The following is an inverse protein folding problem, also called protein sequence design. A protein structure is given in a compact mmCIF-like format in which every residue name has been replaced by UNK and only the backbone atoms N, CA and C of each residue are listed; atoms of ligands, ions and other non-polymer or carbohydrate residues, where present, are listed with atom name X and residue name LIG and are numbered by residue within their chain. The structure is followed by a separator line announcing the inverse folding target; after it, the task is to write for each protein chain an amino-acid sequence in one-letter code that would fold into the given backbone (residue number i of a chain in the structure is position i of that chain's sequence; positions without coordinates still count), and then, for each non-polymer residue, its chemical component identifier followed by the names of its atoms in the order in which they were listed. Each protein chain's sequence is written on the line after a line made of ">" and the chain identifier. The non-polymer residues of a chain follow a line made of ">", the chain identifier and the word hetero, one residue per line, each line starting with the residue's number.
data_IF_205761238922
#
_entry.id   IF_205761238922
#
_cell.length_a   1.000
_cell.length_b   1.000
_cell.length_c   1.000
_cell.angle_alpha   90.00
_cell.angle_beta   90.00
_cell.angle_gamma   90.00
#
_symmetry.space_group_name_H-M   'P 1'
#
loop_
_entity.id
_entity.type
_entity.pdbx_description
1 polymer ?
#
# COMPACT_ATOMS: atom_id res chain seq x y z
N UNK A 1 21.01 -1.91 7.00
CA UNK A 1 20.35 -0.84 5.59
C UNK A 1 19.00 -0.07 6.30
N UNK A 2 19.29 1.66 5.72
CA UNK A 2 18.39 2.24 5.68
C UNK A 2 17.07 1.68 5.16
N UNK A 3 15.96 1.98 5.51
CA UNK A 3 14.20 1.46 4.82
C UNK A 3 13.40 2.89 5.20
N UNK A 4 12.69 3.43 4.34
CA UNK A 4 11.55 3.96 4.52
C UNK A 4 10.43 3.18 4.08
N UNK A 5 9.25 3.39 5.02
CA UNK A 5 7.89 2.54 4.57
C UNK A 5 7.05 3.77 4.97
N UNK A 6 6.45 4.17 3.53
CA UNK A 6 5.30 4.80 3.00
C UNK A 6 4.11 4.62 3.12
N UNK A 7 3.00 5.47 4.00
CA UNK A 7 2.17 4.99 3.94
C UNK A 7 1.43 4.13 4.87
N UNK A 8 0.71 3.49 5.18
CA UNK A 8 0.00 2.44 6.50
C UNK A 8 -1.34 1.94 6.01
N UNK A 9 -1.54 0.66 5.86
CA UNK A 9 -3.03 -0.33 5.90
C UNK A 9 -3.02 -1.20 6.71
N UNK A 10 -3.57 -1.38 7.68
CA UNK A 10 -4.39 -2.07 9.20
C UNK A 10 -2.66 -2.22 9.69
N UNK A 11 -1.45 -1.30 10.17
CA UNK A 11 -0.43 -1.95 10.81
C UNK A 11 0.56 -2.61 10.46
N UNK A 12 0.76 -3.13 8.56
CA UNK A 12 1.56 -3.45 8.04
C UNK A 12 2.72 -2.86 8.03
N UNK A 13 3.05 -1.44 7.94
CA UNK A 13 4.44 -0.93 7.74
C UNK A 13 5.05 -0.83 9.10
N UNK A 14 4.39 -0.60 10.38
CA UNK A 14 4.37 -0.65 11.41
C UNK A 14 5.40 -2.14 12.21
N UNK A 15 3.97 -2.87 11.56
CA UNK A 15 4.87 -4.69 11.85
C UNK A 15 6.14 -4.77 11.28
N UNK A 16 5.90 -4.36 10.20
CA UNK A 16 7.23 -5.04 9.43
C UNK A 16 8.61 -3.74 9.96
N UNK A 17 8.32 -2.73 10.02
CA UNK A 17 9.48 -1.92 11.03
C UNK A 17 9.83 -2.30 11.61
N UNK A 18 9.20 -3.17 12.58
CA UNK A 18 9.61 -3.35 14.20
C UNK A 18 10.20 -4.72 14.11
N UNK A 19 10.06 -5.79 12.91
CA UNK A 19 10.87 -6.77 12.45
C UNK A 19 11.64 -6.44 12.01
N UNK A 20 12.07 -5.59 10.95
CA UNK A 20 13.19 -4.87 10.21
C UNK A 20 14.46 -4.59 11.08
N UNK A 21 13.85 -3.83 12.23
CA UNK A 21 14.65 -3.51 12.99
C UNK A 21 15.24 -4.21 14.17
N UNK A 22 14.58 -5.36 14.33
CA UNK A 22 15.09 -6.79 15.34
C UNK A 22 15.95 -7.01 14.55
N UNK A 23 16.40 -7.14 13.44
CA UNK A 23 16.97 -7.70 12.06
C UNK A 23 17.99 -6.85 12.09
N UNK A 24 18.29 -5.08 13.18
CA UNK A 24 19.43 -4.31 13.11
C UNK A 24 19.23 -3.34 12.27
N UNK A 25 18.04 -3.36 11.00
CA UNK A 25 17.96 -2.32 10.30
C UNK A 25 17.16 -0.41 10.57
N UNK A 26 17.76 0.60 10.17
CA UNK A 26 17.45 1.58 10.43
C UNK A 26 16.09 1.47 9.76
N UNK A 27 15.15 2.32 10.43
CA UNK A 27 13.75 1.86 9.67
C UNK A 27 13.02 3.36 10.08
N UNK A 28 12.30 4.10 8.91
CA UNK A 28 11.52 5.30 9.25
C UNK A 28 9.86 4.80 8.68
N UNK A 29 8.73 4.85 9.63
CA UNK A 29 8.02 4.88 9.14
C UNK A 29 7.13 6.29 9.20
N UNK A 30 6.85 6.63 7.74
CA UNK A 30 6.28 7.75 7.33
C UNK A 30 4.76 7.25 7.02
N UNK A 31 3.37 7.84 7.67
CA UNK A 31 2.22 7.98 7.53
C UNK A 31 1.34 8.41 7.96
N UNK A 32 -0.30 8.56 7.54
CA UNK A 32 -1.14 8.95 8.57
C UNK A 32 -1.99 7.87 9.44
N UNK A 33 -1.03 7.19 9.60
CA UNK A 33 -1.37 6.04 11.09
C UNK A 33 -2.82 5.02 10.35
N UNK A 34 -3.21 5.21 9.21
CA UNK A 34 -4.66 4.12 8.67
C UNK A 34 -5.64 5.42 9.30
N UNK A 35 -5.68 6.68 8.82
CA UNK A 35 -7.29 7.03 9.20
C UNK A 35 -7.45 7.45 11.00
N UNK A 36 -8.35 6.57 11.52
CA UNK A 36 -9.15 6.62 12.68
C UNK A 36 -8.41 5.50 13.04
N UNK A 37 -7.52 4.52 12.93
CA UNK A 37 -6.86 3.67 13.39
C UNK A 37 -5.59 4.23 14.26
N UNK A 38 -5.44 5.38 13.66
CA UNK A 38 -3.71 5.95 14.25
C UNK A 38 -3.05 4.64 14.88
N UNK A 39 -2.47 3.81 13.82
CA UNK A 39 -0.89 3.26 14.10
C UNK A 39 0.17 3.83 14.58
N UNK A 40 1.48 3.49 15.14
CA UNK A 40 2.24 4.50 15.47
C UNK A 40 2.88 4.88 14.18
N UNK A 41 3.60 5.25 13.99
CA UNK A 41 4.32 6.14 12.95
C UNK A 41 5.63 6.81 13.60
N UNK A 42 6.82 7.15 12.44
CA UNK A 42 8.27 8.03 13.35
C UNK A 42 7.81 9.50 12.46
N UNK A 43 7.57 9.74 11.11
CA UNK A 43 6.97 10.67 10.66
C UNK A 43 5.13 10.65 10.68
N UNK A 44 4.84 11.96 11.01
CA UNK A 44 2.84 12.06 11.01
C UNK A 44 2.76 12.79 10.56
N UNK A 45 2.34 12.30 9.17
CA UNK A 45 1.55 12.92 7.68
C UNK A 45 -0.46 12.60 8.06
N UNK A 46 -0.68 12.62 9.47
CA UNK A 46 -2.02 12.39 9.03
C UNK A 46 -3.08 13.76 8.61
N UNK A 47 -3.28 13.75 8.30
CA UNK A 47 -4.48 14.76 7.49
C UNK A 47 -5.48 15.01 8.55
N UNK A 48 -5.77 15.93 8.88
CA UNK A 48 -7.00 16.44 10.28
C UNK A 48 -8.54 16.80 9.19
N UNK A 49 -8.91 16.77 7.76
CA UNK A 49 -9.61 17.16 7.39
C UNK A 49 -9.55 17.37 5.87
N UNK A 50 -10.66 16.89 5.13
CA UNK A 50 -10.96 17.32 3.72
C UNK A 50 -10.52 19.29 3.50
N UNK A 51 -10.82 20.33 4.52
CA UNK A 51 -10.96 21.53 4.74
C UNK A 51 -9.88 21.75 3.72
N UNK A 52 -10.11 23.43 3.71
CA UNK A 52 -8.62 23.87 2.90
C UNK A 52 -7.96 24.43 3.26
N UNK A 53 -7.82 24.83 5.31
CA UNK A 53 -6.94 25.16 6.11
C UNK A 53 -5.99 23.94 6.41
N UNK A 54 -6.75 22.86 6.90
CA UNK A 54 -6.45 21.39 6.47
C UNK A 54 -5.59 21.05 5.76
N UNK A 55 -5.64 21.32 4.21
CA UNK A 55 -5.38 20.86 3.37
C UNK A 55 -3.64 21.23 3.31
N UNK A 56 -3.69 23.04 3.26
CA UNK A 56 -2.51 23.89 3.33
C UNK A 56 -1.78 23.23 4.50
N UNK A 57 -1.87 22.96 5.62
CA UNK A 57 -1.43 22.57 6.64
C UNK A 57 -0.70 21.16 6.33
N UNK A 58 -1.57 19.96 5.74
CA UNK A 58 -1.07 18.77 5.78
C UNK A 58 0.17 18.95 4.15
N UNK A 59 -0.16 19.80 3.32
CA UNK A 59 0.54 19.84 2.39
C UNK A 59 1.85 20.70 2.92
N UNK A 60 2.50 21.51 3.54
CA UNK A 60 3.28 21.96 4.54
C UNK A 60 3.60 21.51 5.08
N UNK A 61 3.27 20.37 5.95
CA UNK A 61 4.02 19.04 6.51
C UNK A 61 4.47 17.74 5.74
N UNK A 62 4.28 17.57 4.66
CA UNK A 62 4.99 17.44 3.27
C UNK A 62 5.93 17.41 2.98
N UNK A 63 5.78 18.99 2.68
CA UNK A 63 7.19 19.65 2.27
C UNK A 63 8.16 19.44 3.33
N UNK A 64 8.14 19.62 4.51
CA UNK A 64 8.63 19.84 5.56
C UNK A 64 9.60 18.60 5.15
N UNK A 65 8.81 17.37 5.37
CA UNK A 65 8.71 16.10 5.88
C UNK A 65 9.84 15.54 4.15
N UNK A 66 9.89 15.71 3.21
CA UNK A 66 10.60 15.45 1.77
C UNK A 66 12.00 15.60 1.69
N UNK A 67 13.05 16.24 2.70
CA UNK A 67 13.92 16.59 2.94
C UNK A 67 14.70 15.04 3.33
N UNK A 68 13.74 14.75 4.78
CA UNK A 68 14.07 13.18 5.36
C UNK A 68 13.89 12.19 4.72
N UNK A 69 13.09 12.53 3.66
CA UNK A 69 12.81 11.19 2.67
C UNK A 69 13.58 10.19 2.08
N UNK A 70 14.87 11.19 2.34
CA UNK A 70 16.06 10.54 0.76
C UNK A 70 16.91 10.08 1.54
N UNK A 71 18.20 9.30 0.82
CA UNK A 71 19.32 8.70 1.13
C UNK A 71 18.63 7.39 1.90
N UNK A 72 17.72 6.59 1.10
CA UNK A 72 17.45 5.95 2.16
C UNK A 72 17.73 4.40 1.08
N UNK A 73 18.23 3.18 1.65
CA UNK A 73 18.78 2.03 0.54
C UNK A 73 16.85 1.55 -0.16
N UNK A 74 15.91 1.23 0.76
CA UNK A 74 15.01 1.37 -0.06
C UNK A 74 13.69 2.11 0.81
N UNK A 75 13.14 2.39 -0.35
CA UNK A 75 11.89 2.57 0.02
C UNK A 75 10.78 1.92 -0.13
N UNK A 76 9.56 1.61 0.51
CA UNK A 76 8.20 1.08 0.10
C UNK A 76 7.02 1.70 0.26
N UNK A 77 6.37 1.53 -0.72
CA UNK A 77 4.73 2.73 -0.56
C UNK A 77 3.90 1.38 -0.43
N UNK A 78 3.27 2.10 0.42
CA UNK A 78 2.31 1.00 1.32
C UNK A 78 1.00 0.59 -0.11
N UNK A 79 0.82 1.66 -1.39
CA UNK A 79 0.29 1.43 -2.40
C UNK A 79 0.56 2.56 -3.36
N UNK A 80 -0.54 2.42 -4.74
CA UNK A 80 0.10 3.48 -5.64
C UNK A 80 -0.22 5.28 -5.11
N UNK A 81 -1.60 5.22 -3.56
CA UNK A 81 -1.61 6.46 -3.31
C UNK A 81 -1.46 6.11 -1.73
N UNK A 82 -0.04 6.44 -1.51
CA UNK A 82 0.85 5.99 -1.03
C UNK A 82 0.34 7.74 0.57
N UNK A 83 -0.09 8.79 0.05
CA UNK A 83 -0.28 9.59 0.90
C UNK A 83 -1.87 10.43 0.55
N UNK A 84 -2.65 11.01 1.39
CA UNK A 84 -3.67 11.33 0.77
C UNK A 84 -4.29 12.54 0.39
N UNK A 85 -3.10 12.45 -0.87
CA UNK A 85 -3.44 13.58 -1.74
C UNK A 85 -3.88 13.11 -3.31
N UNK A 86 -4.34 13.79 -4.29
CA UNK A 86 -4.76 13.65 -5.70
C UNK A 86 -3.38 13.13 -6.26
N UNK A 87 -3.49 12.31 -7.33
CA UNK A 87 -2.81 11.51 -7.91
C UNK A 87 -1.46 12.88 -8.83
N UNK A 88 -2.24 14.16 -9.07
CA UNK A 88 -1.52 14.86 -9.48
C UNK A 88 -0.34 15.60 -8.87
N UNK A 89 -0.51 15.72 -7.45
CA UNK A 89 0.44 15.62 -6.31
C UNK A 89 1.25 14.66 -5.94
N UNK A 90 1.02 13.18 -5.94
CA UNK A 90 1.53 12.31 -6.03
C UNK A 90 2.75 11.74 -6.35
N UNK A 91 2.29 12.04 -8.40
CA UNK A 91 3.36 11.69 -8.82
C UNK A 91 4.94 12.89 -8.87
N UNK A 92 4.88 14.05 -8.43
CA UNK A 92 6.32 14.76 -8.18
C UNK A 92 6.82 14.13 -6.51
N UNK A 93 5.90 13.77 -5.94
CA UNK A 93 6.91 13.36 -4.32
C UNK A 93 7.57 11.92 -4.84
N UNK A 94 6.42 10.89 -5.69
CA UNK A 94 7.27 9.61 -6.48
C UNK A 94 8.45 9.84 -7.16
N UNK A 95 8.60 10.61 -7.74
CA UNK A 95 9.31 11.18 -8.84
C UNK A 95 10.78 11.51 -7.81
N UNK A 96 10.73 12.13 -7.04
CA UNK A 96 11.15 13.05 -5.73
C UNK A 96 12.16 11.38 -5.05
N UNK A 97 10.93 10.75 -4.36
CA UNK A 97 11.40 9.45 -3.96
C UNK A 97 12.34 8.48 -5.04
N UNK A 98 12.18 8.51 -5.93
CA UNK A 98 12.94 7.55 -7.13
C UNK A 98 14.15 8.15 -7.23
N UNK A 99 14.05 9.67 -7.67
CA UNK A 99 15.65 10.50 -7.66
C UNK A 99 16.54 10.41 -6.96
N UNK A 100 16.20 10.30 -5.14
CA UNK A 100 17.33 10.43 -4.14
C UNK A 100 17.17 9.18 -3.22
N UNK A 101 16.89 8.30 -3.81
CA UNK A 101 16.73 7.01 -3.41
C UNK A 101 17.13 5.81 -3.86
N UNK A 102 17.93 4.56 -3.70
CA UNK A 102 18.47 3.75 -4.24
C UNK A 102 17.28 2.76 -5.10
N UNK A 103 16.50 2.34 -3.89
CA UNK A 103 15.52 1.33 -4.30
C UNK A 103 13.88 2.01 -4.11
N UNK A 104 13.04 1.93 -4.86
CA UNK A 104 11.19 1.79 -4.98
C UNK A 104 11.10 0.69 -5.11
N UNK A 105 10.35 0.25 -3.92
CA UNK A 105 9.14 -1.20 -3.91
C UNK A 105 7.74 -0.41 -3.85
N UNK A 106 6.45 -0.58 -4.90
CA UNK A 106 5.62 -0.85 -4.73
C UNK A 106 4.59 -2.35 -4.01
N UNK A 107 4.04 -1.51 -3.07
CA UNK A 107 3.05 -2.61 -2.04
C UNK A 107 1.74 -2.83 -2.95
N UNK A 108 1.54 -3.86 -3.03
CA UNK A 108 0.10 -3.99 -3.75
C UNK A 108 -0.49 -4.51 -2.25
N UNK A 109 -0.78 -3.68 -1.50
CA UNK A 109 -1.66 -4.02 -0.24
C UNK A 109 -3.17 -3.36 0.11
N UNK A 110 -3.38 -3.31 -1.24
CA UNK A 110 -4.80 -2.83 -0.91
C UNK A 110 -5.61 -2.36 -2.43
N UNK A 111 -6.82 -1.74 -2.19
CA UNK A 111 -7.33 -1.84 -3.51
C UNK A 111 -6.81 -0.60 -4.49
N UNK A 112 -6.54 -1.09 -5.97
CA UNK A 112 -5.76 -0.06 -6.72
C UNK A 112 -6.32 -1.25 -8.51
N UNK A 113 -5.68 -0.01 -9.46
CA UNK A 113 -6.06 -0.48 -10.75
C UNK A 113 -6.24 -1.82 -11.14
N UNK A 114 -4.87 -2.22 -10.77
CA UNK A 114 -5.00 -3.98 -10.64
C UNK A 114 -5.67 -5.33 -10.49
N UNK A 115 -5.79 -4.79 -9.40
CA UNK A 115 -7.09 -5.65 -8.44
C UNK A 115 -8.56 -5.28 -8.69
N UNK A 116 -8.99 -3.78 -9.33
CA UNK A 116 -10.34 -3.65 -9.71
C UNK A 116 -10.35 -4.00 -11.23
N UNK A 117 -9.30 -4.22 -12.18
CA UNK A 117 -9.48 -4.29 -13.28
C UNK A 117 -9.55 -6.59 -13.03
N UNK A 118 -9.04 -7.25 -11.99
CA UNK A 118 -8.65 -8.54 -12.26
C UNK A 118 -10.22 -8.79 -11.73
N UNK A 119 -10.89 -8.40 -10.89
CA UNK A 119 -12.36 -7.89 -9.87
C UNK A 119 -13.00 -8.23 -11.06
N UNK A 120 -13.37 -7.40 -11.94
CA UNK A 120 -14.25 -7.30 -12.91
C UNK A 120 -13.66 -8.14 -14.26
N UNK A 121 -13.17 -8.87 -14.61
CA UNK A 121 -12.93 -9.94 -16.05
C UNK A 121 -13.85 -11.23 -15.81
N UNK A 122 -14.38 -11.58 -14.70
CA UNK A 122 -14.66 -12.80 -13.82
C UNK A 122 -13.77 -13.95 -14.60
N UNK A 123 -12.59 -13.60 -14.70
CA UNK A 123 -11.69 -15.06 -14.53
C UNK A 123 -10.67 -15.17 -13.60
N UNK A 124 -9.97 -14.07 -13.01
CA UNK A 124 -9.12 -14.15 -12.06
C UNK A 124 -9.28 -14.83 -10.94
N UNK A 125 -10.90 -14.04 -10.53
CA UNK A 125 -11.26 -14.90 -8.80
C UNK A 125 -12.45 -15.08 -9.59
N UNK A 126 -12.59 -16.33 -8.62
CA UNK A 126 -14.13 -17.17 -8.81
C UNK A 126 -15.25 -16.07 -8.23
N UNK A 127 -14.93 -15.19 -6.81
CA UNK A 127 -15.34 -14.36 -6.23
C UNK A 127 -14.30 -12.91 -5.80
N UNK A 128 -14.99 -11.71 -6.06
CA UNK A 128 -14.15 -10.84 -5.30
C UNK A 128 -15.73 -9.59 -4.88
N UNK A 129 -15.12 -8.25 -4.25
CA UNK A 129 -15.79 -7.19 -4.60
C UNK A 129 -16.90 -7.21 -5.86
N UNK A 130 -16.05 -7.10 -6.61
CA UNK A 130 -16.58 -6.72 -8.12
C UNK A 130 -17.47 -8.22 -8.83
N UNK A 131 -17.23 -9.72 -9.08
CA UNK A 131 -18.23 -10.61 -9.53
C UNK A 131 -18.24 -11.53 -8.22
N UNK A 132 -19.06 -12.24 -9.05
CA UNK A 132 -19.60 -14.00 -8.58
C UNK A 132 -19.50 -14.72 -9.36
N UNK A 133 -18.97 -15.54 -9.31
CA UNK A 133 -18.55 -16.38 -10.95
C UNK A 133 -18.14 -15.87 -11.96
N UNK A 134 -19.12 -15.67 -13.11
CA UNK A 134 -18.59 -15.36 -13.88
C UNK A 134 -19.71 -13.81 -14.48
N UNK A 135 -20.45 -13.57 -13.38
CA UNK A 135 -21.34 -11.94 -12.93
C UNK A 135 -20.61 -11.45 -12.45
N UNK A 136 -20.73 -10.02 -12.61
CA UNK A 136 -20.00 -8.80 -12.33
C UNK A 136 -21.61 -8.16 -11.40
N UNK A 137 -21.00 -8.26 -10.26
CA UNK A 137 -21.28 -6.85 -9.14
C UNK A 137 -21.45 -5.43 -9.52
N UNK A 138 -22.81 -4.78 -10.37
CA UNK A 138 -22.76 -3.72 -9.99
C UNK A 138 -24.00 -2.94 -8.53
N UNK A 139 -22.53 -2.42 -8.10
CA UNK A 139 -23.35 -1.27 -7.09
C UNK A 139 -22.60 0.04 -7.24
N UNK A 140 -23.27 1.37 -6.22
CA UNK A 140 -22.10 2.48 -6.37
C UNK A 140 -21.29 2.27 -6.27
N UNK A 141 -20.45 1.71 -5.09
CA UNK A 141 -19.44 1.58 -4.64
C UNK A 141 -18.19 1.35 -5.85
N UNK A 142 -18.66 0.17 -6.46
CA UNK A 142 -18.00 -0.46 -7.53
C UNK A 142 -18.08 0.32 -8.77
N UNK A 143 -18.84 1.36 -8.71
CA UNK A 143 -19.17 2.15 -9.78
C UNK A 143 -18.11 3.03 -9.29
N UNK A 144 -18.00 3.75 -8.58
CA UNK A 144 -17.43 4.87 -7.81
C UNK A 144 -15.82 3.86 -8.14
N UNK A 145 -15.42 3.09 -7.91
CA UNK A 145 -14.34 2.10 -7.61
C UNK A 145 -13.37 2.07 -9.32
N UNK A 146 -14.15 1.66 -10.01
CA UNK A 146 -14.31 1.81 -11.50
C UNK A 146 -13.58 3.30 -11.74
N UNK A 147 -14.83 4.34 -11.67
CA UNK A 147 -14.24 5.57 -12.27
C UNK A 147 -13.25 5.94 -11.51
N UNK A 148 -12.72 6.00 -10.36
CA UNK A 148 -11.29 6.57 -9.56
C UNK A 148 -10.25 5.18 -10.16
N UNK A 149 -10.23 3.82 -10.43
CA UNK A 149 -9.45 3.08 -10.59
C UNK A 149 -9.01 2.93 -12.09
N UNK A 150 -10.23 2.71 -12.67
CA UNK A 150 -9.67 2.19 -14.45
C UNK A 150 -10.20 3.22 -15.22
N UNK A 151 -11.04 4.15 -14.85
CA UNK A 151 -11.21 5.47 -16.08
C UNK A 151 -10.87 6.86 -15.44
N UNK A 152 -9.95 7.00 -14.25
CA UNK A 152 -9.20 8.08 -13.39
C UNK A 152 -8.06 8.19 -13.02
N UNK A 153 -7.55 9.29 -12.77
CA UNK A 153 -6.07 9.46 -12.72
C UNK A 153 -5.05 9.11 -11.82
N UNK A 154 -6.22 8.20 -10.63
CA UNK A 154 -5.42 7.19 -9.70
C UNK A 154 -4.86 5.70 -10.63
N UNK A 155 -5.57 5.07 -11.40
CA UNK A 155 -5.18 4.15 -12.54
C UNK A 155 -4.35 4.54 -12.90
N UNK A 156 -3.31 5.74 -13.69
CA UNK A 156 -2.79 6.40 -14.18
C UNK A 156 -1.80 6.28 -13.75
N UNK A 157 -1.96 6.84 -12.62
CA UNK A 157 -0.49 6.65 -10.96
C UNK A 157 0.00 5.51 -10.98
N UNK A 158 -1.42 4.84 -10.73
CA UNK A 158 -0.60 3.34 -10.39
C UNK A 158 0.14 2.48 -11.78
N UNK A 159 -0.57 2.37 -12.49
CA UNK A 159 0.31 2.23 -14.07
C UNK A 159 1.66 2.48 -14.34
N UNK A 160 1.66 4.10 -13.99
CA UNK A 160 3.21 4.73 -14.21
C UNK A 160 3.96 4.25 -12.87
N UNK A 161 3.83 4.08 -11.20
CA UNK A 161 4.67 3.80 -10.23
C UNK A 161 4.99 1.94 -10.19
N UNK A 162 4.12 1.19 -11.05
CA UNK A 162 3.94 -0.05 -11.39
C UNK A 162 5.03 -0.60 -12.43
N UNK A 163 5.32 0.38 -13.60
CA UNK A 163 5.92 0.07 -14.54
C UNK A 163 7.35 0.76 -14.61
N UNK A 164 7.13 1.68 -13.54
CA UNK A 164 8.76 2.39 -12.92
C UNK A 164 9.41 2.17 -11.64
N UNK A 165 8.49 1.43 -10.71
CA UNK A 165 9.25 0.79 -9.45
C UNK A 165 10.05 -0.44 -9.47
N UNK A 166 11.05 -0.81 -9.27
CA UNK A 166 12.48 -1.60 -9.15
C UNK A 166 11.63 -2.86 -8.64
N UNK A 167 10.17 -3.27 -7.68
CA UNK A 167 9.69 -4.31 -7.71
C UNK A 167 8.62 -4.04 -7.20
N UNK A 168 7.19 -5.31 -6.77
CA UNK A 168 6.33 -4.81 -6.48
C UNK A 168 6.42 -5.87 -5.53
N UNK A 169 5.69 -5.83 -4.15
CA UNK A 169 5.78 -6.54 -3.14
C UNK A 169 3.94 -6.85 -2.81
N UNK A 170 3.61 -7.98 -3.36
CA UNK A 170 2.01 -8.38 -3.21
C UNK A 170 1.86 -9.37 -1.36
N UNK A 171 1.09 -8.66 -1.08
CA UNK A 171 1.29 -9.05 0.85
C UNK A 171 -0.06 -10.35 0.75
N UNK A 172 -0.78 -10.40 -0.23
CA UNK A 172 -2.02 -11.18 -0.08
C UNK A 172 -2.47 -12.15 -1.82
N UNK A 173 -2.87 -12.88 -1.42
CA UNK A 173 -2.65 -14.29 -2.76
C UNK A 173 -3.30 -13.27 -4.05
N UNK A 174 -4.48 -12.95 -3.24
CA UNK A 174 -5.32 -11.63 -4.28
C UNK A 174 -4.45 -10.72 -5.24
N UNK A 175 -4.03 -10.19 -4.23
CA UNK A 175 -2.80 -9.17 -5.25
C UNK A 175 -1.96 -9.53 -5.94
N UNK A 176 -0.84 -11.09 -5.48
CA UNK A 176 -0.25 -11.58 -6.39
C UNK A 176 -0.88 -11.96 -7.64
N UNK A 177 -2.41 -12.62 -7.63
CA UNK A 177 -2.84 -12.93 -8.80
C UNK A 177 -3.07 -12.13 -9.63
N UNK A 178 -3.41 -10.97 -9.73
CA UNK A 178 -3.61 -9.34 -10.22
C UNK A 178 -2.46 -8.48 -10.81
N UNK A 179 -1.25 -9.27 -10.26
CA UNK A 179 -0.18 -8.06 -10.57
C UNK A 179 1.15 -8.79 -11.58
N UNK A 180 1.05 -10.10 -11.08
CA UNK A 180 2.63 -10.70 -11.34
C UNK A 180 1.57 -11.38 -12.96
N UNK A 181 0.95 -11.46 -14.22
CA UNK A 181 0.44 -11.85 -15.21
C UNK A 181 1.48 -10.55 -15.57
N UNK A 182 1.25 -9.16 -14.82
CA UNK A 182 1.68 -8.06 -16.14
C UNK A 182 3.08 -7.67 -15.69
N UNK A 183 3.12 -8.32 -14.22
CA UNK A 183 4.94 -7.94 -13.97
C UNK A 183 5.57 -9.12 -13.06
N UNK A 184 5.66 -10.08 -14.05
CA UNK A 184 6.08 -11.65 -13.87
C UNK A 184 7.65 -11.88 -12.98
N UNK A 185 8.62 -10.64 -13.57
CA UNK A 185 9.71 -10.97 -13.15
C UNK A 185 10.32 -9.46 -12.01
N UNK A 186 9.41 -8.88 -11.68
CA UNK A 186 9.07 -7.92 -10.31
C UNK A 186 8.42 -8.05 -9.64
N UNK A 187 7.42 -9.07 -9.86
CA UNK A 187 6.14 -8.99 -8.69
C UNK A 187 6.75 -10.15 -7.58
N UNK A 188 7.15 -10.16 -6.52
CA UNK A 188 7.42 -10.62 -5.47
C UNK A 188 6.28 -11.26 -4.73
N UNK A 189 5.67 -12.80 -4.16
CA UNK A 189 4.31 -12.41 -2.84
C UNK A 189 5.09 -12.78 -1.61
N UNK A 190 5.25 -11.57 -0.83
CA UNK A 190 5.80 -11.85 0.46
C UNK A 190 4.74 -11.64 1.20
N UNK A 191 4.19 -12.47 2.14
CA UNK A 191 3.26 -12.75 2.86
C UNK A 191 3.32 -11.31 3.94
N UNK A 192 1.76 -10.48 4.64
CA UNK A 192 1.99 -9.77 5.59
C UNK A 192 2.85 -10.29 6.96
N UNK A 193 3.64 -8.85 7.59
CA UNK A 193 4.09 -9.22 8.69
C UNK A 193 3.09 -9.67 9.73
N UNK A 194 3.42 -10.39 10.97
CA UNK A 194 2.60 -10.48 11.47
C UNK A 194 3.60 -10.33 12.95
N UNK A 195 3.23 -10.10 14.08
CA UNK A 195 3.71 -9.76 15.34
C UNK A 195 3.55 -11.36 16.11
N UNK A 196 4.34 -12.03 16.48
CA UNK A 196 4.01 -13.19 17.37
C UNK A 196 4.31 -12.66 18.77
N UNK A 197 4.91 -11.59 19.26
CA UNK A 197 5.68 -11.23 20.61
C UNK A 197 4.29 -11.69 21.57
N UNK A 198 3.35 -11.88 21.35
CA UNK A 198 2.01 -11.90 22.38
C UNK A 198 1.36 -13.02 21.84
N UNK A 199 1.75 -13.56 20.82
CA UNK A 199 0.77 -14.80 20.60
C UNK A 199 0.95 -15.83 21.46
N UNK A 200 0.28 -16.42 22.75
CA UNK A 200 0.16 -17.65 22.99
C UNK A 200 0.22 -18.69 22.23
N UNK A 201 0.94 -19.55 21.41
CA UNK A 201 0.74 -20.58 20.38
C UNK A 201 -0.30 -22.04 21.73
N UNK A 202 -1.30 -22.07 21.19
CA UNK A 202 -1.73 -23.83 21.93
C UNK A 202 -1.28 -24.55 20.92
N UNK A 203 -0.46 -25.27 21.75
CA UNK A 203 0.10 -26.60 21.00
C UNK A 203 -1.13 -27.75 20.73
N UNK A 204 -2.05 -27.62 21.84
CA UNK A 204 -3.01 -28.51 21.65
C UNK A 204 -4.52 -27.70 21.12
N UNK A 205 -5.31 -28.10 19.95
CA UNK A 205 -6.27 -27.71 20.01
C UNK A 205 -6.98 -29.06 19.47
N UNK A 206 -7.86 -29.50 21.06
CA UNK A 206 -8.60 -31.08 21.39
C UNK A 206 -9.95 -30.78 20.04
N UNK A 207 -9.41 -31.13 18.92
CA UNK A 207 -10.79 -31.84 17.50
C UNK A 207 -11.63 -32.57 18.54
N UNK A 208 -12.25 -32.42 19.27
CA UNK A 208 -13.49 -32.84 19.39
C UNK A 208 -14.22 -32.86 18.57
N UNK A 209 -14.80 -34.14 17.91
CA UNK A 209 -16.11 -33.65 16.97
C UNK A 209 -17.59 -33.46 17.53
N UNK A 210 -17.92 -32.19 17.42
CA UNK A 210 -19.48 -31.67 18.11
C UNK A 210 -20.72 -32.61 16.98
#
# INVERSE_FOLDING_TARGET
>A
MKVLLLGEYSNVHWTLAQGLRALGHSVTVASDGDSWKNYPRDIDLHRKSTGKTDTLDFLFRVARALPFMRGYDVVQLINPVFLELCPERLLPIYRFLRRHNRKVFLGAFGMDYYWVKAGLDCQTYRYSDFNIGTEVRMNPDNDRFIAEWLNGPKGELNRFIAGDCDGIVSGLYEYDACYRPHFPEKTQFIPFPIDLSEVTLRIQNPLEPR
#
